data_IF_823051000219
#
_entry.id   IF_823051000219
#
_cell.length_a   1.000
_cell.length_b   1.000
_cell.length_c   1.000
_cell.angle_alpha   90.00
_cell.angle_beta   90.00
_cell.angle_gamma   90.00
#
_symmetry.space_group_name_H-M   'P 1'
#
loop_
_entity.id
_entity.type
_entity.pdbx_description
1 polymer ?
#
# COMPACT_ATOMS: atom_id res chain seq x y z
N UNK A 1 -28.54 7.65 -9.77
CA UNK A 1 -27.58 8.29 -10.76
C UNK A 1 -26.46 8.94 -9.43
N UNK A 2 -25.06 8.31 -9.82
CA UNK A 2 -23.90 8.52 -9.88
C UNK A 2 -23.64 9.90 -10.33
N UNK A 3 -23.37 11.28 -9.17
CA UNK A 3 -22.84 12.24 -9.14
C UNK A 3 -21.01 12.04 -9.74
N UNK A 4 -20.89 12.28 -11.08
CA UNK A 4 -19.71 12.58 -11.68
C UNK A 4 -19.07 13.59 -10.71
N UNK A 5 -18.20 13.09 -9.78
CA UNK A 5 -17.23 14.13 -9.05
C UNK A 5 -16.31 14.54 -9.84
N UNK A 6 -15.83 14.79 -11.15
CA UNK A 6 -14.80 15.41 -12.23
C UNK A 6 -14.29 16.42 -11.90
N UNK A 7 -14.86 17.23 -11.22
CA UNK A 7 -14.41 18.63 -11.00
C UNK A 7 -13.65 18.71 -10.23
N UNK A 8 -11.97 19.22 -10.16
CA UNK A 8 -10.94 19.64 -8.88
C UNK A 8 -11.43 20.92 -8.79
N UNK A 9 -11.09 21.16 -7.22
CA UNK A 9 -11.33 21.77 -6.82
C UNK A 9 -9.90 22.28 -5.99
N UNK A 10 -9.84 24.00 -5.53
CA UNK A 10 -8.90 24.33 -5.25
C UNK A 10 -8.81 25.82 -5.02
N UNK A 11 -8.03 26.00 -4.40
CA UNK A 11 -7.68 28.02 -3.67
C UNK A 11 -8.45 28.29 -5.55
N UNK A 12 -9.64 29.61 -4.75
CA UNK A 12 -10.39 30.23 -5.57
C UNK A 12 -11.31 29.41 -6.37
N UNK A 13 -11.00 27.99 -6.30
CA UNK A 13 -12.34 27.62 -6.93
C UNK A 13 -13.90 27.98 -6.22
N UNK A 14 -14.64 28.11 -7.16
CA UNK A 14 -16.13 28.51 -7.03
C UNK A 14 -17.33 27.61 -7.32
N UNK A 15 -18.90 27.44 -6.53
CA UNK A 15 -19.89 26.44 -7.18
C UNK A 15 -20.17 25.81 -6.31
N UNK A 16 -21.50 24.94 -6.67
CA UNK A 16 -21.91 24.24 -5.74
C UNK A 16 -21.35 23.20 -5.45
N UNK A 17 -19.93 22.50 -6.32
CA UNK A 17 -19.32 21.84 -6.40
C UNK A 17 -18.43 21.92 -4.70
N UNK A 18 -18.11 22.84 -4.75
CA UNK A 18 -17.50 24.22 -3.54
C UNK A 18 -18.29 23.65 -2.25
N UNK A 19 -19.51 24.34 -2.14
CA UNK A 19 -20.55 24.27 -1.16
C UNK A 19 -20.82 22.67 -0.43
N UNK A 20 -20.48 21.77 -1.40
CA UNK A 20 -20.53 20.21 -1.49
C UNK A 20 -19.33 20.00 -0.65
N UNK A 21 -17.92 20.40 -1.16
CA UNK A 21 -17.29 20.08 -0.38
C UNK A 21 -17.15 20.35 0.87
N UNK A 22 -17.43 21.87 1.62
CA UNK A 22 -17.97 22.53 2.96
C UNK A 22 -18.28 21.62 3.77
N UNK A 23 -19.95 21.87 3.02
CA UNK A 23 -21.40 20.80 4.04
C UNK A 23 -20.33 19.40 4.64
N UNK A 24 -19.75 18.87 3.29
CA UNK A 24 -18.61 17.22 3.82
C UNK A 24 -17.84 17.63 4.71
N UNK A 25 -17.14 18.73 4.66
CA UNK A 25 -15.74 18.51 5.69
C UNK A 25 -16.92 19.68 6.92
N UNK A 26 -17.23 19.87 6.98
CA UNK A 26 -18.32 20.45 8.44
C UNK A 26 -18.88 19.16 9.14
N UNK A 27 -19.55 18.40 8.56
CA UNK A 27 -20.08 17.43 8.92
C UNK A 27 -19.03 16.40 9.35
N UNK A 28 -17.32 16.66 8.53
CA UNK A 28 -17.03 15.66 9.47
C UNK A 28 -15.91 16.13 10.77
N UNK A 29 -16.21 17.62 11.10
CA UNK A 29 -15.60 18.20 11.90
C UNK A 29 -14.30 18.82 11.42
N UNK A 30 -13.97 19.22 10.30
CA UNK A 30 -13.11 19.97 9.77
C UNK A 30 -12.61 21.21 9.31
N UNK A 31 -14.41 21.62 8.93
CA UNK A 31 -15.08 23.17 8.65
C UNK A 31 -15.89 23.32 9.52
N UNK A 32 -15.42 24.89 10.23
CA UNK A 32 -16.79 25.37 11.31
C UNK A 32 -17.22 26.39 10.21
N UNK A 33 -16.53 26.89 9.63
CA UNK A 33 -17.49 28.02 8.74
C UNK A 33 -18.71 28.22 7.81
N UNK A 34 -19.55 29.03 7.52
CA UNK A 34 -20.46 28.95 6.84
C UNK A 34 -20.42 28.42 5.37
N UNK A 35 -21.33 27.68 4.70
CA UNK A 35 -21.34 27.57 3.13
C UNK A 35 -21.67 28.15 2.27
N UNK A 36 -20.68 28.89 1.84
CA UNK A 36 -20.44 30.11 0.89
C UNK A 36 -20.68 29.87 -0.65
N UNK A 37 -20.14 28.29 -1.09
CA UNK A 37 -19.67 28.01 -2.00
C UNK A 37 -18.26 28.46 -2.49
N UNK A 38 -17.46 29.29 -1.69
CA UNK A 38 -16.00 29.81 -1.67
C UNK A 38 -14.82 29.27 -1.44
N UNK A 39 -13.90 28.58 -2.31
CA UNK A 39 -12.99 27.78 -2.30
C UNK A 39 -11.63 28.66 -1.56
N UNK A 40 -12.17 29.54 -0.28
CA UNK A 40 -10.85 30.12 0.10
C UNK A 40 -10.25 29.69 1.21
N UNK A 41 -8.96 30.67 1.91
CA UNK A 41 -7.67 29.90 3.25
C UNK A 41 -8.42 28.96 3.95
N UNK A 42 -9.19 29.58 4.45
CA UNK A 42 -10.08 28.83 5.72
C UNK A 42 -10.73 27.12 5.13
N UNK A 43 -11.12 26.82 3.89
CA UNK A 43 -11.44 26.40 3.56
C UNK A 43 -10.02 25.00 3.24
N UNK A 44 -9.10 25.63 2.42
CA UNK A 44 -7.89 25.01 1.91
C UNK A 44 -7.34 24.66 3.03
N UNK A 45 -7.22 25.47 4.36
CA UNK A 45 -6.50 24.75 5.65
C UNK A 45 -7.19 23.59 5.52
N UNK A 46 -8.41 23.82 5.86
CA UNK A 46 -9.54 22.59 6.49
C UNK A 46 -9.24 21.35 5.54
N UNK A 47 -9.16 21.61 4.14
CA UNK A 47 -9.01 20.56 2.83
C UNK A 47 -7.60 19.66 3.19
N UNK A 48 -6.60 20.36 3.56
CA UNK A 48 -5.38 19.86 4.04
C UNK A 48 -5.68 19.60 5.33
N UNK A 49 -6.04 19.06 6.60
CA UNK A 49 -6.25 19.12 7.71
C UNK A 49 -6.66 17.63 7.17
N UNK A 50 -7.89 17.31 6.70
CA UNK A 50 -8.76 16.00 6.42
C UNK A 50 -7.88 15.56 5.52
N UNK A 51 -7.12 16.14 4.11
CA UNK A 51 -5.85 15.30 3.50
C UNK A 51 -5.18 14.49 4.57
N UNK A 52 -4.07 14.95 5.11
CA UNK A 52 -3.21 14.59 6.19
C UNK A 52 -3.95 13.40 7.16
N UNK A 53 -4.95 13.98 7.67
CA UNK A 53 -5.97 13.18 8.78
C UNK A 53 -6.07 11.51 7.96
N UNK A 54 -6.31 11.70 6.73
CA UNK A 54 -6.76 10.52 6.33
C UNK A 54 -5.90 9.60 5.01
N UNK A 55 -4.46 10.81 5.12
CA UNK A 55 -2.93 10.07 4.88
C UNK A 55 -3.43 10.06 3.02
N UNK A 56 -4.06 11.57 2.81
CA UNK A 56 -3.80 11.56 1.14
C UNK A 56 -2.79 12.81 1.61
N UNK A 57 -2.26 12.87 0.06
CA UNK A 57 -1.20 14.03 0.08
C UNK A 57 -2.06 15.67 0.05
N UNK A 58 -1.50 16.06 1.45
CA UNK A 58 -2.10 17.51 1.80
C UNK A 58 -1.61 18.40 1.08
N UNK A 59 -1.85 18.45 0.11
CA UNK A 59 -2.01 19.99 -1.06
C UNK A 59 -3.02 21.07 -1.00
N UNK A 60 -3.84 20.75 -0.68
CA UNK A 60 -4.86 21.61 -0.49
C UNK A 60 -6.31 20.97 -1.99
N UNK A 61 -5.53 20.21 -2.74
CA UNK A 61 -6.60 19.88 -4.25
C UNK A 61 -7.20 18.98 -3.79
N UNK A 62 -9.08 19.18 -3.84
CA UNK A 62 -9.62 18.01 -3.99
C UNK A 62 -9.94 17.94 -5.60
N UNK A 63 -9.10 16.94 -5.86
CA UNK A 63 -9.23 16.27 -7.05
C UNK A 63 -9.91 14.54 -6.87
N UNK A 64 -9.93 13.65 -8.30
CA UNK A 64 -10.30 12.43 -8.04
C UNK A 64 -10.45 11.50 -6.80
N UNK A 65 -9.16 11.78 -6.18
CA UNK A 65 -8.66 10.47 -5.16
C UNK A 65 -9.16 10.89 -3.63
N UNK A 66 -8.99 12.62 -3.27
CA UNK A 66 -9.74 12.88 -2.34
C UNK A 66 -11.41 13.08 -2.05
N UNK A 67 -11.87 13.18 -3.71
CA UNK A 67 -13.53 13.34 -3.77
C UNK A 67 -13.68 11.90 -3.43
N UNK A 68 -13.25 11.00 -4.47
CA UNK A 68 -13.66 9.52 -4.12
C UNK A 68 -13.10 8.96 -2.56
N UNK A 69 -12.00 9.26 -1.51
CA UNK A 69 -12.41 9.34 0.02
C UNK A 69 -13.41 9.57 0.32
N UNK A 70 -14.01 10.97 0.47
CA UNK A 70 -15.01 11.43 0.98
C UNK A 70 -15.70 10.99 1.00
N UNK A 71 -16.64 9.92 -0.36
CA UNK A 71 -17.57 9.65 -0.73
C UNK A 71 -17.55 8.06 -0.74
N UNK A 72 -16.42 7.60 -0.22
CA UNK A 72 -16.42 6.10 -0.02
C UNK A 72 -17.38 5.37 0.61
N UNK A 73 -18.26 5.06 0.46
CA UNK A 73 -19.15 4.47 1.02
C UNK A 73 -18.65 3.65 1.95
N UNK A 74 -18.80 4.02 3.29
CA UNK A 74 -18.35 3.08 4.90
C UNK A 74 -19.37 1.74 4.87
N UNK A 75 -19.08 0.88 4.15
CA UNK A 75 -20.05 -0.14 4.12
C UNK A 75 -20.18 -0.27 5.71
N UNK A 76 -20.98 -0.64 6.05
CA UNK A 76 -21.36 -1.04 7.55
C UNK A 76 -20.29 -2.51 8.02
N UNK A 77 -19.40 -2.18 8.35
CA UNK A 77 -18.54 -3.12 8.03
C UNK A 77 -18.45 -3.94 9.28
N UNK A 78 -19.21 -4.98 9.34
CA UNK A 78 -19.35 -5.86 10.51
C UNK A 78 -18.03 -6.40 11.32
N UNK A 79 -18.11 -5.44 12.16
CA UNK A 79 -16.82 -5.62 13.77
C UNK A 79 -15.66 -6.01 13.17
N UNK A 80 -15.12 -5.71 12.15
CA UNK A 80 -13.62 -6.33 11.79
C UNK A 80 -12.59 -5.46 11.85
N UNK A 81 -12.33 -5.39 12.79
CA UNK A 81 -11.36 -4.38 13.18
C UNK A 81 -10.38 -5.44 13.27
N UNK A 82 -8.98 -5.24 12.66
CA UNK A 82 -7.81 -5.71 12.89
C UNK A 82 -7.43 -4.95 14.02
N UNK A 83 -7.12 -5.66 14.74
CA UNK A 83 -6.86 -5.59 15.74
C UNK A 83 -5.25 -6.53 16.50
N UNK A 84 -5.17 -7.29 15.61
CA UNK A 84 -3.98 -8.32 15.74
C UNK A 84 -3.32 -8.85 14.30
N UNK A 85 -1.70 -9.45 14.80
CA UNK A 85 -1.12 -10.01 13.15
C UNK A 85 -2.04 -10.58 12.79
N UNK A 86 -2.78 -11.96 13.44
CA UNK A 86 -3.65 -13.05 12.87
C UNK A 86 -4.79 -12.14 11.85
N UNK A 87 -5.37 -11.30 12.70
CA UNK A 87 -6.74 -10.62 11.59
C UNK A 87 -6.29 -9.69 10.32
N UNK A 88 -5.25 -9.15 10.66
CA UNK A 88 -4.33 -8.79 9.59
C UNK A 88 -3.98 -9.55 8.18
N UNK A 89 -3.06 -10.96 9.01
CA UNK A 89 -2.91 -11.72 7.58
C UNK A 89 -4.09 -12.63 7.47
N UNK A 90 -5.33 -12.94 8.17
CA UNK A 90 -6.86 -13.27 7.40
C UNK A 90 -7.53 -12.12 6.71
N UNK A 91 -7.39 -11.12 6.87
CA UNK A 91 -7.34 -10.31 5.80
C UNK A 91 -6.78 -9.88 4.79
N UNK A 92 -5.70 -9.90 4.63
CA UNK A 92 -4.78 -10.18 3.56
C UNK A 92 -5.09 -11.43 2.79
N UNK A 93 -5.72 -12.85 3.33
CA UNK A 93 -5.35 -13.88 2.63
C UNK A 93 -6.81 -14.18 2.01
N UNK A 94 -7.82 -13.41 2.41
CA UNK A 94 -9.08 -12.97 2.05
C UNK A 94 -9.60 -12.28 0.93
N UNK A 95 -8.83 -10.98 0.75
CA UNK A 95 -8.93 -10.28 0.68
C UNK A 95 -8.28 -9.72 -0.71
N UNK A 96 -6.66 -10.40 -0.80
CA UNK A 96 -5.84 -10.09 -1.28
C UNK A 96 -5.66 -11.33 -1.95
N UNK A 97 -5.76 -12.69 -1.41
CA UNK A 97 -5.57 -13.87 -1.43
C UNK A 97 -5.83 -14.74 -3.46
N UNK A 98 -7.13 -14.20 -3.58
CA UNK A 98 -7.65 -14.81 -4.91
C UNK A 98 -6.55 -14.12 -6.00
N UNK A 99 -5.91 -12.58 -5.75
CA UNK A 99 -5.26 -12.24 -6.41
C UNK A 99 -3.58 -12.69 -6.35
N UNK A 100 -3.16 -13.22 -5.50
CA UNK A 100 -1.83 -13.74 -5.04
C UNK A 100 -2.03 -14.96 -5.76
N UNK A 101 -3.05 -15.59 -5.77
CA UNK A 101 -2.87 -17.42 -5.94
C UNK A 101 -3.02 -17.15 -7.72
N UNK A 102 -3.29 -16.38 -8.08
CA UNK A 102 -3.16 -16.41 -9.35
C UNK A 102 -1.94 -15.61 -10.05
N UNK A 103 -0.96 -14.60 -9.46
CA UNK A 103 -0.20 -14.19 -9.46
C UNK A 103 1.14 -15.21 -9.89
N UNK A 104 0.50 -15.76 -8.58
CA UNK A 104 1.92 -16.91 -8.59
C UNK A 104 2.42 -18.48 -8.72
N UNK A 105 0.92 -18.57 -10.01
CA UNK A 105 0.58 -19.99 -10.75
C UNK A 105 1.76 -19.89 -11.56
N UNK A 106 2.84 -20.75 -11.40
CA UNK A 106 3.84 -21.49 -12.12
C UNK A 106 5.14 -20.83 -12.17
N UNK A 107 5.16 -19.79 -10.32
CA UNK A 107 6.20 -19.92 -10.33
C UNK A 107 7.15 -20.71 -8.88
N UNK A 108 7.76 -20.48 -8.04
CA UNK A 108 8.11 -21.02 -7.16
C UNK A 108 7.63 -20.49 -5.44
N UNK A 109 6.74 -19.10 -5.79
CA UNK A 109 6.33 -18.65 -4.66
C UNK A 109 5.58 -19.27 -4.23
N UNK A 110 4.89 -19.13 -3.09
CA UNK A 110 3.81 -19.68 -2.63
C UNK A 110 3.04 -18.33 -1.81
N UNK A 111 1.56 -18.47 -1.41
CA UNK A 111 0.74 -17.54 -1.35
C UNK A 111 1.11 -16.97 0.04
N UNK A 112 1.15 -18.01 1.03
CA UNK A 112 1.87 -17.56 2.29
C UNK A 112 2.79 -16.18 2.17
N UNK A 113 3.90 -16.57 1.45
CA UNK A 113 4.87 -15.57 0.81
C UNK A 113 4.95 -13.76 0.34
N UNK A 114 3.91 -14.48 -0.37
CA UNK A 114 3.04 -12.82 -1.44
C UNK A 114 2.20 -12.23 0.01
N UNK A 115 1.79 -13.14 0.25
CA UNK A 115 1.12 -12.39 1.54
C UNK A 115 1.58 -11.84 2.88
N UNK A 116 2.83 -12.37 3.19
CA UNK A 116 3.87 -11.91 4.31
C UNK A 116 4.27 -10.64 3.80
N UNK A 117 5.06 -10.77 2.75
CA UNK A 117 5.38 -9.28 2.31
C UNK A 117 4.67 -8.42 1.93
N UNK A 118 3.13 -8.42 1.44
CA UNK A 118 2.09 -7.30 1.39
C UNK A 118 1.80 -6.56 2.83
N UNK A 119 1.84 -8.30 4.20
CA UNK A 119 1.80 -7.20 5.48
C UNK A 119 2.71 -6.52 6.21
N UNK A 120 4.01 -7.37 5.88
CA UNK A 120 5.69 -6.62 5.80
C UNK A 120 6.02 -5.02 5.33
N UNK A 121 5.18 -4.83 3.96
CA UNK A 121 5.10 -3.02 3.49
C UNK A 121 4.01 -2.78 3.87
N UNK A 122 2.53 -3.25 3.69
CA UNK A 122 1.66 -2.12 4.18
C UNK A 122 0.68 -2.30 5.18
N UNK A 123 1.43 -3.50 6.11
CA UNK A 123 0.33 -4.16 7.22
C UNK A 123 0.16 -2.58 7.88
N UNK A 124 0.82 -1.79 8.97
CA UNK A 124 0.29 -0.80 9.29
C UNK A 124 -0.75 0.34 8.35
N UNK A 125 -0.95 0.54 6.74
CA UNK A 125 -1.80 0.95 6.33
C UNK A 125 -3.28 0.14 5.64
N UNK A 126 -3.19 -1.25 5.85
CA UNK A 126 -4.26 -1.80 5.80
C UNK A 126 -4.97 -1.68 7.04
N UNK A 127 -4.24 -2.04 8.49
CA UNK A 127 -5.39 -1.96 9.51
C UNK A 127 -5.78 -0.37 9.57
N UNK A 128 -5.21 0.49 9.58
CA UNK A 128 -5.28 2.30 9.87
C UNK A 128 -6.53 2.11 8.85
N UNK A 129 -6.95 1.63 7.25
CA UNK A 129 -7.96 1.89 6.38
C UNK A 129 -8.64 0.90 6.76
N UNK A 130 -8.57 -0.32 6.69
CA UNK A 130 -9.59 -1.44 7.01
C UNK A 130 -10.37 -0.70 8.70
N UNK A 131 -9.90 -0.59 9.62
CA UNK A 131 -10.37 -0.60 10.83
C UNK A 131 -11.28 1.21 10.76
N UNK A 132 -11.08 2.21 9.31
CA UNK A 132 -11.57 3.42 9.44
C UNK A 132 -12.95 2.56 8.62
N UNK A 133 -13.08 1.29 7.92
CA UNK A 133 -14.08 1.27 7.51
C UNK A 133 -13.85 1.05 5.80
N UNK A 134 -12.67 1.47 5.22
CA UNK A 134 -12.83 1.50 3.70
C UNK A 134 -12.75 -0.01 3.14
N UNK A 135 -13.55 0.15 2.21
CA UNK A 135 -13.79 -0.98 0.58
C UNK A 135 -12.34 -0.93 0.32
N UNK A 136 -12.17 -2.67 -0.21
CA UNK A 136 -11.21 -2.54 -1.22
C UNK A 136 -10.33 -1.68 -2.37
N UNK A 137 -11.41 -0.89 -3.27
CA UNK A 137 -11.05 -0.56 -4.03
C UNK A 137 -10.38 0.96 -3.58
N UNK A 138 -10.84 1.37 -2.74
CA UNK A 138 -10.67 3.19 -1.26
C UNK A 138 -9.33 2.83 -1.24
N UNK A 139 -8.98 1.46 -0.38
CA UNK A 139 -7.83 0.63 0.10
C UNK A 139 -6.34 1.17 -1.01
N UNK A 140 -6.43 0.31 -2.05
CA UNK A 140 -6.02 0.27 -3.23
C UNK A 140 -5.69 1.51 -3.80
N UNK A 141 -6.68 2.38 -3.21
CA UNK A 141 -5.96 3.71 -4.40
C UNK A 141 -5.19 4.45 -3.12
N UNK A 142 -4.97 4.48 -1.95
CA UNK A 142 -4.35 4.61 -0.68
C UNK A 142 -2.90 4.28 -0.41
N UNK A 143 -2.85 3.18 -1.39
CA UNK A 143 -1.76 1.98 -0.94
C UNK A 143 -0.15 2.69 -1.75
N UNK A 144 -0.05 4.40 -0.77
CA UNK A 144 1.38 4.63 -1.37
C UNK A 144 1.76 5.42 -0.06
N UNK A 145 3.18 4.88 -0.24
CA UNK A 145 4.42 5.06 0.80
C UNK A 145 5.92 5.52 0.41
N UNK A 146 6.48 5.63 1.52
CA UNK A 146 8.05 5.85 1.29
C UNK A 146 7.36 7.73 0.93
N UNK A 147 7.04 8.78 1.58
CA UNK A 147 6.49 10.17 1.42
C UNK A 147 8.52 10.35 1.00
N UNK A 148 8.81 10.86 0.53
CA UNK A 148 10.10 12.02 0.78
C UNK A 148 9.87 12.71 -0.62
N UNK A 149 10.66 14.20 -0.04
CA UNK A 149 10.68 15.06 -1.23
C UNK A 149 9.71 15.51 -1.60
N UNK A 150 8.21 15.69 -1.00
CA UNK A 150 6.95 16.08 -2.16
C UNK A 150 6.59 14.39 -2.63
N UNK A 151 7.19 13.55 -2.55
CA UNK A 151 6.58 12.04 -3.27
C UNK A 151 6.31 10.92 -2.77
N UNK A 152 5.85 10.30 -3.35
CA UNK A 152 5.73 8.93 -2.65
C UNK A 152 6.54 8.02 -3.78
N UNK A 153 7.02 6.86 -3.08
CA UNK A 153 8.21 6.33 -4.17
C UNK A 153 7.30 4.81 -3.81
N UNK A 154 6.95 4.05 -3.18
CA UNK A 154 6.25 2.64 -3.00
C UNK A 154 4.33 3.09 -3.56
N UNK A 155 4.03 1.90 -4.33
CA UNK A 155 2.80 1.92 -4.45
C UNK A 155 2.18 0.98 -4.52
N UNK A 156 0.95 0.35 -4.05
CA UNK A 156 0.42 -0.89 -4.18
C UNK A 156 0.75 -1.71 -2.37
N UNK A 157 -0.04 -2.53 -2.32
CA UNK A 157 0.33 -3.59 -0.99
C UNK A 157 1.62 -4.39 -1.40
N UNK A 158 2.64 -3.98 -2.39
CA UNK A 158 3.60 -4.49 -2.02
C UNK A 158 4.65 -3.69 -2.43
N UNK A 159 4.20 -2.10 -2.21
CA UNK A 159 5.26 -1.32 -2.27
C UNK A 159 6.12 -1.09 -3.77
N UNK A 160 5.66 -1.68 -4.83
CA UNK A 160 6.29 -1.08 -5.82
C UNK A 160 7.28 0.32 -6.17
N UNK A 161 8.46 -0.07 -6.60
CA UNK A 161 9.19 1.47 -5.96
C UNK A 161 9.37 2.28 -7.52
N UNK A 162 8.67 3.46 -7.55
CA UNK A 162 8.87 4.13 -8.83
C UNK A 162 10.16 4.75 -9.55
N UNK A 163 10.93 4.53 -8.96
CA UNK A 163 12.57 4.67 -9.14
C UNK A 163 12.99 3.53 -10.19
N UNK A 164 12.24 2.16 -9.71
CA UNK A 164 12.55 1.48 -10.27
C UNK A 164 11.71 0.77 -11.46
N UNK A 165 11.04 1.33 -11.36
CA UNK A 165 9.31 0.83 -12.24
C UNK A 165 8.52 2.30 -12.72
N UNK A 166 9.15 3.01 -13.47
CA UNK A 166 8.48 4.45 -13.50
C UNK A 166 7.01 4.11 -14.33
N UNK A 167 7.61 3.48 -15.60
CA UNK A 167 6.30 2.89 -16.36
C UNK A 167 5.13 2.18 -15.76
N UNK A 168 5.29 1.44 -15.00
CA UNK A 168 4.23 0.64 -14.37
C UNK A 168 3.32 1.78 -13.49
N UNK A 169 4.16 2.46 -12.80
CA UNK A 169 3.36 3.57 -11.93
C UNK A 169 2.77 4.69 -12.11
N UNK A 170 3.39 5.27 -13.58
CA UNK A 170 3.26 6.26 -14.36
C UNK A 170 1.85 5.89 -15.17
N UNK A 171 1.66 4.80 -15.88
CA UNK A 171 0.29 3.78 -16.24
C UNK A 171 -0.68 3.79 -15.57
N UNK A 172 -0.51 3.73 -14.11
CA UNK A 172 -2.07 3.69 -13.55
C UNK A 172 -2.11 2.40 -13.11
N UNK A 173 -0.99 0.98 -13.80
CA UNK A 173 -1.69 -0.15 -13.47
C UNK A 173 -1.03 -0.44 -11.87
N UNK A 174 -0.46 0.09 -10.90
CA UNK A 174 -0.65 -0.23 -9.75
C UNK A 174 -1.91 -0.16 -8.95
N UNK A 175 -3.25 0.90 -10.06
CA UNK A 175 -3.96 0.91 -8.84
C UNK A 175 -5.02 -0.03 -9.54
N UNK A 176 -4.47 -1.29 -10.34
CA UNK A 176 -5.31 -2.94 -10.44
C UNK A 176 -4.21 -3.69 -9.14
N UNK A 177 -5.11 -4.44 -8.12
CA UNK A 177 -4.26 -5.37 -7.12
C UNK A 177 -3.90 -6.84 -8.24
N UNK A 178 -4.12 -7.22 -9.37
CA UNK A 178 -3.82 -8.41 -10.02
C UNK A 178 -2.33 -7.44 -10.64
N UNK A 179 -2.64 -6.98 -11.72
CA UNK A 179 -1.71 -6.35 -12.17
C UNK A 179 0.14 -6.12 -11.21
N UNK A 180 -0.53 -5.10 -9.88
CA UNK A 180 0.40 -5.41 -8.66
C UNK A 180 1.04 -6.54 -7.93
N UNK A 181 0.17 -7.59 -8.15
CA UNK A 181 0.53 -8.64 -7.67
C UNK A 181 0.90 -9.28 -8.48
N UNK A 182 1.21 -9.80 -9.76
CA UNK A 182 1.80 -9.83 -10.80
C UNK A 182 3.18 -9.24 -10.72
N UNK A 183 3.69 -8.04 -10.73
CA UNK A 183 4.57 -6.88 -10.92
C UNK A 183 5.49 -7.32 -9.51
N UNK A 184 4.71 -7.64 -8.07
CA UNK A 184 5.70 -7.83 -6.65
C UNK A 184 6.20 -9.62 -7.17
N UNK A 185 5.50 -10.17 -7.61
CA UNK A 185 5.74 -12.25 -8.44
C UNK A 185 7.46 -11.32 -9.50
N UNK A 186 7.11 -10.47 -10.45
CA UNK A 186 8.13 -10.33 -11.30
C UNK A 186 9.61 -9.76 -10.53
N UNK A 187 9.17 -8.88 -9.85
CA UNK A 187 10.26 -8.27 -8.88
C UNK A 187 10.77 -9.92 -7.88
N UNK A 188 10.41 -10.28 -7.70
CA UNK A 188 11.34 -11.93 -6.75
C UNK A 188 11.87 -12.48 -7.91
N UNK A 189 10.86 -12.72 -8.55
CA UNK A 189 11.80 -13.47 -9.75
C UNK A 189 13.10 -13.01 -10.25
N UNK A 190 12.91 -11.36 -10.36
CA UNK A 190 14.90 -10.69 -10.84
C UNK A 190 15.19 -11.21 -9.60
N UNK A 191 15.49 -10.62 -9.22
CA UNK A 191 15.92 -11.25 -7.45
C UNK A 191 16.66 -12.29 -7.47
N UNK A 192 15.60 -13.43 -7.36
CA UNK A 192 15.88 -15.10 -7.64
C UNK A 192 16.80 -15.30 -8.79
N UNK A 193 16.91 -14.52 -9.67
CA UNK A 193 17.17 -15.26 -11.06
C UNK A 193 19.14 -14.41 -10.78
N UNK A 194 19.33 -12.97 -10.28
CA UNK A 194 20.14 -12.34 -10.00
C UNK A 194 21.23 -13.23 -8.59
N UNK A 195 20.46 -13.66 -7.45
CA UNK A 195 20.79 -14.16 -6.79
C UNK A 195 21.49 -15.71 -7.01
N UNK A 196 20.85 -16.54 -7.66
CA UNK A 196 20.82 -17.79 -8.29
C UNK A 196 22.13 -18.78 -8.11
N UNK A 197 23.49 -17.56 -8.45
CA UNK A 197 24.63 -17.91 -8.00
C UNK A 197 25.24 -18.76 -6.61
N UNK A 198 24.20 -18.11 -5.76
CA UNK A 198 24.72 -18.61 -4.49
C UNK A 198 23.83 -19.63 -3.91
N UNK A 199 22.59 -19.97 -4.47
CA UNK A 199 22.02 -20.96 -4.02
C UNK A 199 22.32 -22.19 -3.61
N UNK A 200 23.38 -23.11 -4.25
CA UNK A 200 23.80 -23.74 -3.86
C UNK A 200 25.13 -23.61 -2.21
N UNK A 201 25.28 -22.87 -2.23
CA UNK A 201 26.01 -22.14 -0.68
C UNK A 201 25.19 -22.02 0.05
N UNK A 202 24.18 -21.29 0.01
CA UNK A 202 23.00 -21.00 0.61
C UNK A 202 22.24 -22.04 1.47
N UNK A 203 21.80 -23.35 0.90
CA UNK A 203 20.64 -24.13 0.87
C UNK A 203 19.25 -23.08 0.52
N UNK A 204 18.15 -23.64 0.19
CA UNK A 204 16.84 -23.69 0.28
C UNK A 204 16.48 -22.51 0.88
N UNK A 205 16.58 -22.97 2.18
CA UNK A 205 16.19 -21.83 3.60
C UNK A 205 16.47 -20.33 3.51
N UNK A 206 17.89 -20.34 3.18
CA UNK A 206 18.79 -18.90 2.97
C UNK A 206 18.38 -18.99 1.69
N UNK A 207 18.29 -18.79 0.84
CA UNK A 207 18.19 -18.45 -0.54
C UNK A 207 17.04 -18.11 -0.77
N UNK A 208 15.91 -18.83 -0.31
CA UNK A 208 14.31 -18.02 0.01
C UNK A 208 14.49 -16.96 0.57
N UNK A 209 15.24 -16.83 2.09
CA UNK A 209 15.89 -15.38 2.99
C UNK A 209 15.76 -14.10 2.05
N UNK A 210 17.20 -14.68 1.19
CA UNK A 210 18.25 -14.03 0.55
C UNK A 210 17.27 -12.95 -0.81
N UNK A 211 16.27 -13.62 -1.10
CA UNK A 211 15.29 -13.17 -2.13
C UNK A 211 14.38 -12.37 -1.17
N UNK A 212 13.64 -12.76 -0.50
CA UNK A 212 13.00 -11.99 0.53
C UNK A 212 13.74 -10.73 0.82
N UNK A 213 15.11 -10.63 1.43
CA UNK A 213 15.74 -9.56 1.56
C UNK A 213 16.52 -8.62 0.66
N UNK A 214 15.87 -9.59 -0.66
CA UNK A 214 16.60 -8.56 -1.90
C UNK A 214 15.31 -7.64 -2.19
N UNK A 215 14.31 -7.78 -1.64
CA UNK A 215 13.15 -7.19 -2.22
C UNK A 215 12.83 -6.18 -1.23
N UNK A 216 13.72 -5.67 -0.42
CA UNK A 216 13.61 -4.63 0.93
C UNK A 216 15.06 -3.97 0.13
N UNK A 217 15.79 -4.24 0.26
CA UNK A 217 17.14 -3.82 -0.34
C UNK A 217 18.37 -3.65 -1.13
N UNK A 218 17.77 -4.38 -1.73
CA UNK A 218 18.19 -4.76 -3.39
C UNK A 218 18.86 -5.92 -3.40
N UNK A 219 19.32 -6.66 -4.56
CA UNK A 219 19.59 -7.73 -4.57
C UNK A 219 21.45 -7.61 -4.60
N UNK A 220 21.91 -6.01 -4.81
CA UNK A 220 23.32 -6.43 -4.67
C UNK A 220 24.00 -5.67 -3.60
N UNK A 221 23.11 -5.33 -2.27
CA UNK A 221 23.52 -5.12 -1.08
C UNK A 221 23.30 -6.95 -0.11
N UNK A 222 22.53 -7.53 -0.65
CA UNK A 222 22.29 -9.00 -0.33
C UNK A 222 23.60 -9.87 -0.56
N UNK A 223 23.39 -9.74 -1.83
CA UNK A 223 25.15 -10.38 -2.34
C UNK A 223 26.17 -9.79 -1.37
N UNK A 224 26.51 -8.48 -1.13
CA UNK A 224 27.71 -7.85 -0.53
C UNK A 224 27.70 -8.38 0.86
N UNK A 225 26.39 -9.14 1.37
CA UNK A 225 26.54 -9.73 3.07
C UNK A 225 26.75 -11.16 2.78
N UNK A 226 25.98 -11.88 1.73
CA UNK A 226 26.53 -13.34 1.35
C UNK A 226 28.20 -13.42 1.72
N UNK A 227 28.59 -12.43 0.48
CA UNK A 227 30.12 -12.80 0.42
C UNK A 227 31.20 -11.99 1.40
N UNK A 228 30.28 -11.35 2.60
CA UNK A 228 31.41 -10.92 3.43
C UNK A 228 31.02 -11.89 4.64
N UNK A 229 30.45 -12.84 4.41
CA UNK A 229 29.83 -13.85 5.50
C UNK A 229 28.89 -13.54 6.12
N UNK A 230 28.39 -12.12 6.32
CA UNK A 230 27.24 -11.30 7.46
C UNK A 230 26.02 -11.94 6.83
N UNK A 231 24.98 -11.40 7.92
CA UNK A 231 23.56 -11.82 7.84
C UNK A 231 22.75 -11.39 6.61
N UNK A 232 22.16 -11.95 5.95
CA UNK A 232 21.17 -11.48 4.85
C UNK A 232 20.56 -10.60 4.98
N UNK A 233 20.22 -10.06 6.46
CA UNK A 233 19.49 -8.78 6.57
C UNK A 233 20.13 -8.02 7.15
N UNK A 234 21.20 -7.57 7.33
CA UNK A 234 22.00 -6.79 7.62
C UNK A 234 22.31 -5.62 7.40
N UNK A 235 21.63 -5.49 5.75
CA UNK A 235 21.03 -4.27 5.21
C UNK A 235 19.99 -3.73 4.70
N UNK A 236 18.88 -4.94 5.18
CA UNK A 236 17.74 -4.55 5.31
C UNK A 236 17.31 -3.21 6.13
N UNK A 237 16.08 -3.10 5.83
CA UNK A 237 15.30 -2.15 7.56
C UNK A 237 15.11 -2.84 8.47
N UNK A 238 15.65 -2.12 9.61
CA UNK A 238 16.01 -3.25 10.74
C UNK A 238 16.84 -3.79 11.02
N UNK A 239 17.18 -4.22 9.81
CA UNK A 239 17.83 -5.67 10.32
C UNK A 239 17.18 -7.25 10.28
N UNK A 240 16.25 -7.11 9.90
CA UNK A 240 15.12 -8.34 10.45
C UNK A 240 14.45 -8.61 9.11
N UNK A 241 14.14 -7.94 8.06
CA UNK A 241 13.37 -7.93 7.12
C UNK A 241 12.47 -9.12 6.50
N UNK A 242 13.52 -10.01 5.95
CA UNK A 242 13.18 -11.08 5.55
C UNK A 242 13.18 -12.45 7.00
N UNK A 243 13.63 -12.09 7.83
CA UNK A 243 13.26 -12.78 9.11
C UNK A 243 12.01 -12.79 9.45
N UNK A 244 11.17 -11.51 9.40
CA UNK A 244 9.63 -10.51 10.10
C UNK A 244 8.84 -11.83 8.86
N UNK A 245 9.28 -11.44 7.39
CA UNK A 245 8.28 -12.11 6.35
C UNK A 245 8.36 -13.51 6.94
N UNK A 246 9.28 -14.39 7.23
CA UNK A 246 9.57 -15.82 7.15
C UNK A 246 8.61 -15.83 8.61
N UNK A 247 8.25 -15.34 9.41
CA UNK A 247 7.80 -15.25 10.68
C UNK A 247 6.12 -15.02 10.25
N UNK A 248 5.89 -14.54 9.91
CA UNK A 248 4.64 -14.37 8.94
C UNK A 248 3.92 -15.07 8.14
N UNK A 249 4.87 -16.16 7.42
CA UNK A 249 4.49 -16.90 6.62
C UNK A 249 3.84 -17.72 7.14
N UNK A 250 4.62 -18.35 8.59
CA UNK A 250 4.27 -19.80 9.19
C UNK A 250 2.55 -18.75 9.86
N UNK A 251 2.14 -17.75 10.17
CA UNK A 251 0.99 -17.56 11.22
C UNK A 251 0.43 -17.21 9.26
N UNK A 252 0.46 -16.67 8.62
CA UNK A 252 -0.57 -16.85 7.14
C UNK A 252 -1.26 -18.19 7.18
N UNK A 253 0.04 -19.72 7.16
CA UNK A 253 -0.37 -21.19 6.86
C UNK A 253 -1.68 -21.12 8.30
N UNK A 254 -1.47 -20.70 9.28
CA UNK A 254 -2.79 -21.08 10.31
C UNK A 254 -4.10 -20.50 10.45
N UNK A 255 -3.52 -19.28 9.62
CA UNK A 255 -4.83 -18.51 9.28
C UNK A 255 -5.78 -19.33 8.93
N UNK A 256 -7.67 -19.53 9.46
CA UNK A 256 -8.31 -20.25 8.68
C UNK A 256 -9.55 -19.23 7.96
N UNK A 257 -9.76 -18.97 6.85
CA UNK A 257 -10.98 -18.33 6.21
C UNK A 257 -12.05 -18.76 5.84
#
# INVERSE_FOLDING_TARGET
MGKDFSKTLKLWSTGAEVELWQKLLKQKGYFAEEVDGVFGDKLNAATKKYQAANGLLNDGVVGKITWGFAFANVKEVKDEHIKTEVNLLAWIKRDLGPYIKKAIAGSIFTEDWLGAIAARETGFLIIRYVNKGYDLDTITKLMKGDFNNGIYHGFSFWQIDIRSFPEFINSGKWLDIQASANKAVDVLTGKMKYLKKHEEKLGEYWFSRAITAAYNCGEGNVEKAILAGKDIDSRTFNKDYSKEVFRMKEVYKSVNI
#
